data_IF_270187509053
#
_entry.id   IF_270187509053
#
_cell.length_a   1.000
_cell.length_b   1.000
_cell.length_c   1.000
_cell.angle_alpha   90.00
_cell.angle_beta   90.00
_cell.angle_gamma   90.00
#
_symmetry.space_group_name_H-M   'P 1'
#
loop_
_entity.id
_entity.type
_entity.pdbx_description
1 polymer ?
#
# COMPACT_ATOMS: atom_id res chain seq x y z
N UNK A 1 20.42 -0.62 2.28
CA UNK A 1 20.29 -1.42 0.45
C UNK A 1 21.59 -2.18 0.87
N UNK A 2 21.84 -3.29 0.94
CA UNK A 2 23.28 -3.97 0.55
C UNK A 2 22.92 -4.54 -0.75
N UNK A 3 24.14 -3.61 -1.64
CA UNK A 3 24.67 -4.35 -2.93
C UNK A 3 25.00 -5.46 -2.95
N UNK A 4 23.90 -6.62 -3.55
CA UNK A 4 24.20 -7.66 -3.95
C UNK A 4 25.36 -7.83 -5.18
N UNK A 5 26.31 -7.68 -4.74
CA UNK A 5 27.66 -7.95 -5.58
C UNK A 5 27.30 -9.66 -6.52
N UNK A 6 27.10 -9.26 -7.55
CA UNK A 6 26.78 -10.27 -8.27
C UNK A 6 28.30 -11.26 -8.45
N UNK A 7 28.62 -12.22 -8.09
CA UNK A 7 30.27 -12.98 -8.09
C UNK A 7 29.72 -13.59 -9.31
N UNK A 8 30.04 -13.52 -10.18
CA UNK A 8 30.60 -14.59 -11.05
C UNK A 8 31.32 -16.22 -10.86
N UNK A 9 30.00 -17.19 -11.73
CA UNK A 9 30.31 -18.36 -11.29
C UNK A 9 31.43 -18.78 -12.60
N UNK A 10 32.97 -19.36 -11.70
CA UNK A 10 34.29 -19.90 -13.02
C UNK A 10 33.84 -21.14 -13.23
N UNK A 11 33.39 -21.55 -14.61
CA UNK A 11 32.92 -23.09 -14.50
C UNK A 11 34.23 -23.82 -14.86
N UNK A 12 34.80 -23.23 -15.45
CA UNK A 12 36.67 -23.88 -15.65
C UNK A 12 37.02 -24.28 -14.58
N UNK A 13 37.09 -22.77 -13.74
CA UNK A 13 38.08 -23.62 -12.09
C UNK A 13 37.43 -24.53 -11.53
N UNK A 14 35.98 -24.25 -11.77
CA UNK A 14 35.05 -25.70 -10.53
C UNK A 14 35.35 -26.97 -11.38
N UNK A 15 35.61 -27.15 -12.60
CA UNK A 15 35.78 -28.26 -13.20
C UNK A 15 37.31 -28.49 -12.76
N UNK A 16 38.11 -27.88 -12.70
CA UNK A 16 39.61 -28.23 -12.35
C UNK A 16 39.79 -28.68 -10.89
N UNK A 17 38.88 -28.22 -9.89
CA UNK A 17 38.90 -28.61 -8.51
C UNK A 17 38.13 -29.96 -8.68
N UNK A 18 36.97 -30.03 -9.29
CA UNK A 18 36.51 -31.72 -9.21
C UNK A 18 37.54 -32.75 -9.84
N UNK A 19 38.40 -32.22 -10.98
CA UNK A 19 39.16 -32.96 -11.40
C UNK A 19 40.65 -33.38 -10.43
N UNK A 20 40.80 -32.46 -9.79
CA UNK A 20 42.22 -32.38 -8.71
C UNK A 20 40.95 -33.66 -7.39
N UNK A 21 39.76 -33.30 -7.15
CA UNK A 21 38.98 -33.96 -6.56
C UNK A 21 39.33 -35.84 -6.71
N UNK A 22 39.56 -36.12 -7.89
CA UNK A 22 39.70 -37.39 -9.06
C UNK A 22 38.11 -37.59 -9.39
N UNK A 23 37.86 -36.74 -9.84
CA UNK A 23 36.57 -36.63 -10.50
C UNK A 23 37.09 -36.35 -11.95
N UNK A 24 36.29 -37.58 -12.86
CA UNK A 24 36.51 -37.86 -14.38
C UNK A 24 36.67 -36.33 -15.28
N UNK A 25 37.20 -35.79 -15.91
CA UNK A 25 37.48 -34.57 -16.70
C UNK A 25 35.76 -34.45 -17.65
N UNK A 26 35.59 -35.59 -18.00
CA UNK A 26 34.11 -35.47 -18.47
C UNK A 26 33.11 -35.19 -17.64
N UNK A 27 32.85 -35.90 -16.72
CA UNK A 27 31.70 -35.77 -15.34
C UNK A 27 32.17 -34.57 -14.64
N UNK A 28 33.73 -33.83 -14.34
CA UNK A 28 33.80 -32.12 -13.98
C UNK A 28 33.48 -31.31 -14.64
N UNK A 29 33.20 -31.51 -16.22
CA UNK A 29 32.98 -30.38 -17.05
C UNK A 29 31.40 -30.36 -17.33
N UNK A 30 30.63 -31.89 -17.44
CA UNK A 30 29.28 -31.83 -17.16
C UNK A 30 28.69 -31.42 -15.86
N UNK A 31 29.51 -31.40 -14.68
CA UNK A 31 29.05 -31.15 -13.48
C UNK A 31 28.74 -29.56 -13.07
N UNK A 32 30.06 -29.06 -14.24
CA UNK A 32 30.49 -27.30 -14.02
C UNK A 32 29.30 -26.39 -15.00
N UNK A 33 29.23 -26.90 -16.27
CA UNK A 33 28.01 -26.77 -17.01
C UNK A 33 26.62 -26.65 -16.69
N UNK A 34 26.14 -28.05 -16.09
CA UNK A 34 25.19 -28.30 -14.92
C UNK A 34 24.56 -27.08 -13.96
N UNK A 35 25.85 -26.70 -13.24
CA UNK A 35 25.62 -25.98 -12.63
C UNK A 35 25.32 -24.44 -13.04
N UNK A 36 26.19 -24.30 -13.92
CA UNK A 36 26.49 -22.56 -14.52
C UNK A 36 25.17 -22.66 -14.92
N UNK A 37 24.32 -23.64 -15.77
CA UNK A 37 23.12 -23.13 -15.99
C UNK A 37 22.04 -22.98 -15.31
N UNK A 38 21.63 -23.80 -14.05
CA UNK A 38 21.09 -23.67 -13.24
C UNK A 38 21.22 -22.59 -12.59
N UNK A 39 22.84 -21.87 -12.29
CA UNK A 39 22.76 -20.77 -11.30
C UNK A 39 22.24 -19.11 -12.52
N UNK A 40 22.82 -19.46 -13.69
CA UNK A 40 22.57 -18.48 -14.74
C UNK A 40 20.93 -18.26 -14.53
N UNK A 41 19.54 -19.20 -14.51
CA UNK A 41 18.13 -19.45 -14.90
C UNK A 41 17.76 -19.39 -13.25
N UNK A 42 18.49 -18.98 -12.06
CA UNK A 42 18.23 -18.47 -10.93
C UNK A 42 18.42 -17.01 -10.83
N UNK A 43 19.40 -16.88 -12.02
CA UNK A 43 19.91 -15.09 -11.82
C UNK A 43 18.69 -14.24 -12.51
N UNK A 44 18.60 -14.91 -14.03
CA UNK A 44 17.62 -14.81 -14.68
C UNK A 44 15.99 -14.40 -13.98
N UNK A 45 15.80 -15.64 -13.12
CA UNK A 45 14.56 -15.26 -12.36
C UNK A 45 14.32 -14.09 -11.34
N UNK A 46 15.67 -14.06 -10.41
CA UNK A 46 16.05 -12.84 -9.83
C UNK A 46 15.96 -11.33 -10.29
N UNK A 47 16.50 -11.53 -11.23
CA UNK A 47 16.72 -10.04 -12.00
C UNK A 47 15.27 -10.06 -12.64
N UNK A 48 13.83 -10.61 -13.17
CA UNK A 48 12.67 -10.65 -13.23
C UNK A 48 11.87 -10.26 -11.81
N UNK A 49 12.29 -11.37 -11.42
CA UNK A 49 11.42 -10.86 -9.60
C UNK A 49 12.19 -9.22 -8.98
N UNK A 50 13.11 -8.85 -9.22
CA UNK A 50 13.32 -7.56 -8.56
C UNK A 50 12.98 -6.63 -9.85
N UNK A 51 12.12 -6.60 -11.23
CA UNK A 51 11.70 -5.55 -11.94
C UNK A 51 10.23 -5.33 -11.79
N UNK A 52 9.73 -6.45 -11.48
CA UNK A 52 8.09 -6.60 -10.76
C UNK A 52 8.33 -6.05 -9.61
N UNK A 53 9.07 -6.14 -8.67
CA UNK A 53 9.06 -5.33 -7.59
C UNK A 53 9.02 -4.14 -7.71
N UNK A 54 9.50 -3.35 -8.40
CA UNK A 54 10.31 -2.23 -8.51
C UNK A 54 9.09 -1.68 -9.65
N UNK A 55 8.10 -1.96 -10.78
CA UNK A 55 7.22 -1.71 -11.21
C UNK A 55 6.09 -1.65 -10.02
N UNK A 56 6.09 -2.22 -9.54
CA UNK A 56 5.03 -2.27 -8.18
C UNK A 56 5.14 -1.12 -7.41
N UNK A 57 6.34 -0.52 -6.69
CA UNK A 57 6.57 0.34 -6.23
C UNK A 57 6.21 1.52 -7.15
N UNK A 58 6.32 1.83 -8.09
CA UNK A 58 6.60 2.68 -8.87
C UNK A 58 4.73 2.86 -9.01
N UNK A 59 4.07 1.77 -8.87
CA UNK A 59 2.97 2.00 -9.10
C UNK A 59 2.27 2.49 -7.86
N UNK A 60 2.51 1.99 -7.19
CA UNK A 60 1.90 2.38 -5.69
C UNK A 60 2.44 4.08 -5.58
N UNK A 61 3.55 4.34 -6.22
CA UNK A 61 4.12 5.29 -5.51
C UNK A 61 3.04 6.87 -6.32
N UNK A 62 2.72 6.22 -7.80
CA UNK A 62 1.99 7.17 -8.84
C UNK A 62 0.24 6.73 -8.37
N UNK A 63 -0.06 5.75 -7.15
CA UNK A 63 -1.45 5.71 -6.74
C UNK A 63 -0.86 7.02 -5.64
N UNK A 64 -0.60 6.44 -4.44
CA UNK A 64 -0.13 7.80 -3.45
C UNK A 64 -0.39 9.23 -3.98
N UNK A 65 0.54 9.16 -5.28
CA UNK A 65 0.28 10.97 -5.64
C UNK A 65 -0.83 11.79 -5.96
N UNK A 66 -1.46 10.72 -7.04
CA UNK A 66 -3.29 10.95 -7.69
C UNK A 66 -4.03 10.74 -6.66
N UNK A 67 -4.08 9.97 -4.90
CA UNK A 67 -5.08 10.08 -4.39
C UNK A 67 -4.65 11.22 -3.48
N UNK A 68 -3.42 11.60 -3.04
CA UNK A 68 -3.13 12.91 -2.18
C UNK A 68 -3.80 13.84 -3.50
N UNK A 69 -3.15 14.49 -4.70
CA UNK A 69 -3.94 15.55 -5.12
C UNK A 69 -5.35 15.49 -5.40
N UNK A 70 -5.90 14.71 -5.72
CA UNK A 70 -7.69 14.40 -5.55
C UNK A 70 -7.88 14.48 -4.36
N UNK A 71 -7.55 14.57 -3.61
CA UNK A 71 -7.38 14.81 -1.92
C UNK A 71 -7.88 16.47 -1.50
N UNK A 72 -6.56 17.16 -2.06
CA UNK A 72 -5.92 18.43 -1.94
C UNK A 72 -7.26 19.35 -3.05
N UNK A 73 -7.17 18.74 -4.20
CA UNK A 73 -8.17 19.29 -5.07
C UNK A 73 -9.73 19.24 -4.85
N UNK A 74 -9.83 18.14 -3.86
CA UNK A 74 -11.86 17.89 -3.28
C UNK A 74 -11.94 18.86 -2.02
N UNK A 75 -10.63 18.83 -0.89
CA UNK A 75 -10.85 19.69 0.48
C UNK A 75 -10.46 21.07 -0.37
N UNK A 76 -10.21 21.50 -1.36
CA UNK A 76 -9.99 22.86 -1.76
C UNK A 76 -10.93 23.42 -2.79
N UNK A 77 -11.81 22.37 -3.35
CA UNK A 77 -13.32 22.55 -3.66
C UNK A 77 -14.28 22.83 -2.75
N UNK A 78 -14.63 21.90 -1.45
CA UNK A 78 -15.85 22.29 -0.61
C UNK A 78 -15.02 23.42 0.36
N UNK A 79 -13.59 23.84 0.69
CA UNK A 79 -13.21 25.08 1.11
C UNK A 79 -13.89 26.04 0.31
N UNK A 80 -13.35 26.23 -0.84
CA UNK A 80 -13.90 26.99 -1.81
C UNK A 80 -15.58 27.47 -2.08
N UNK A 81 -16.12 26.49 -1.70
CA UNK A 81 -17.96 26.75 -1.69
C UNK A 81 -18.18 27.00 -0.44
N UNK A 82 -17.73 26.63 0.58
CA UNK A 82 -18.01 26.99 1.81
C UNK A 82 -17.51 28.68 1.79
N UNK A 83 -16.68 29.16 1.25
CA UNK A 83 -16.21 30.69 1.77
C UNK A 83 -16.80 31.56 0.77
N UNK A 84 -17.60 31.09 -0.63
CA UNK A 84 -18.60 31.54 -1.60
C UNK A 84 -19.81 31.57 -1.25
N UNK A 85 -20.14 30.85 -0.53
CA UNK A 85 -21.85 30.68 -0.08
C UNK A 85 -21.89 30.34 1.42
N UNK A 86 -22.09 31.54 2.26
CA UNK A 86 -21.85 31.45 3.53
C UNK A 86 -23.66 31.53 3.53
N UNK A 87 -23.94 30.12 4.16
CA UNK A 87 -25.09 29.95 4.69
C UNK A 87 -25.49 30.74 5.54
N UNK A 88 -26.87 31.53 5.80
CA UNK A 88 -27.62 32.08 6.67
C UNK A 88 -28.03 30.71 7.49
N UNK A 89 -26.78 30.78 8.68
CA UNK A 89 -27.66 29.47 9.69
C UNK A 89 -28.71 30.52 10.12
N UNK A 90 -30.12 29.96 10.15
CA UNK A 90 -31.30 30.17 10.92
C UNK A 90 -30.87 29.66 11.74
N UNK A 91 -30.87 29.66 13.26
CA UNK A 91 -30.94 29.08 14.40
C UNK A 91 -32.67 29.06 14.50
N UNK A 92 -32.97 28.10 14.33
CA UNK A 92 -34.69 28.20 14.89
C UNK A 92 -34.95 28.28 15.95
N UNK A 93 -35.23 29.71 16.20
CA UNK A 93 -35.92 30.46 17.37
C UNK A 93 -36.94 29.79 17.90
N UNK A 94 -36.72 28.82 18.97
CA UNK A 94 -38.03 27.98 19.48
C UNK A 94 -38.77 29.09 19.51
N UNK A 95 -39.75 29.28 19.84
CA UNK A 95 -40.79 30.51 20.30
C UNK A 95 -40.88 30.62 21.66
N UNK A 96 -40.77 31.50 22.42
CA UNK A 96 -40.85 31.35 24.31
C UNK A 96 -41.96 30.48 24.06
N UNK A 97 -42.07 29.33 24.39
CA UNK A 97 -43.18 28.45 25.01
C UNK A 97 -43.68 29.13 26.41
N UNK A 98 -44.63 29.92 26.07
CA UNK A 98 -45.35 30.83 27.32
C UNK A 98 -45.81 29.49 28.30
N UNK A 99 -45.53 29.27 29.08
CA UNK A 99 -45.46 28.38 29.70
C UNK A 99 -47.00 27.95 30.25
N UNK A 100 -47.46 26.90 29.40
CA UNK A 100 -48.73 26.23 28.81
C UNK A 100 -48.99 26.30 30.35
N UNK A 101 -50.05 27.28 30.82
CA UNK A 101 -50.57 27.61 31.63
C UNK A 101 -51.67 26.43 32.25
N UNK A 102 -51.15 25.05 32.80
CA UNK A 102 -52.26 23.73 33.37
C UNK A 102 -52.75 24.70 34.25
N UNK A 103 -54.15 24.65 33.62
CA UNK A 103 -55.28 25.28 34.90
C UNK A 103 -55.33 24.65 35.79
N UNK A 104 -55.43 24.70 36.72
CA UNK A 104 -55.70 23.60 38.09
C UNK A 104 -56.72 22.82 37.27
N UNK A 105 -57.03 21.65 38.22
CA UNK A 105 -57.33 20.54 37.37
C UNK A 105 -58.57 20.77 38.47
N UNK A 106 -59.95 20.91 38.29
CA UNK A 106 -60.74 20.98 39.54
C UNK A 106 -61.02 19.42 40.17
N UNK A 107 -60.57 19.49 41.42
CA UNK A 107 -60.41 18.68 42.44
C UNK A 107 -61.64 18.12 42.57
N UNK A 108 -61.85 16.74 41.92
CA UNK A 108 -63.14 16.03 42.29
C UNK A 108 -63.43 15.28 43.60
N UNK A 109 -64.26 16.22 44.40
CA UNK A 109 -64.88 15.45 45.18
C UNK A 109 -65.01 13.73 45.83
N UNK A 110 -64.64 13.54 46.83
CA UNK A 110 -64.61 12.01 46.51
C UNK A 110 -66.05 11.36 47.14
N UNK A 111 -66.42 10.91 46.02
CA UNK A 111 -67.76 10.77 46.19
C UNK A 111 -68.33 9.53 47.86
N UNK A 112 -69.08 10.05 48.32
CA UNK A 112 -69.73 9.46 49.01
C UNK A 112 -70.34 8.44 49.63
#
# INVERSE_FOLDING_TARGET
MGATVAIPFDTLAYAKELETAGVPPEQAEAQAKALSNVLQKVEESRLQEMATKQDLRELELRMVIKMGAMILASVGLIIGYLRAFPMPVQIVQAAPQELRQVAPQPAIPPAR
#
